data_IF_519490495936
#
_entry.id   IF_519490495936
#
_cell.length_a   1.000
_cell.length_b   1.000
_cell.length_c   1.000
_cell.angle_alpha   90.00
_cell.angle_beta   90.00
_cell.angle_gamma   90.00
#
_symmetry.space_group_name_H-M   'P 1'
#
loop_
_entity.id
_entity.type
_entity.pdbx_description
1 polymer ?
#
# COMPACT_ATOMS: atom_id res chain seq x y z
N UNK A 1 19.01 -23.41 5.59
CA UNK A 1 18.74 -23.30 4.18
C UNK A 1 17.76 -22.05 3.80
N UNK A 2 18.03 -20.73 3.66
CA UNK A 2 17.32 -20.00 3.72
C UNK A 2 16.80 -19.41 1.86
N UNK A 3 15.40 -19.89 2.11
CA UNK A 3 14.55 -19.62 1.00
C UNK A 3 14.44 -18.26 0.86
N UNK A 4 14.84 -17.93 -0.25
CA UNK A 4 15.00 -16.38 -0.75
C UNK A 4 13.75 -17.26 -1.69
N UNK A 5 12.36 -16.81 -0.85
CA UNK A 5 11.05 -16.34 -1.64
C UNK A 5 10.93 -15.71 -2.55
N UNK A 6 10.76 -15.92 -3.80
CA UNK A 6 10.00 -14.86 -4.64
C UNK A 6 9.43 -13.49 -4.09
N UNK A 7 9.34 -11.92 -4.61
CA UNK A 7 9.00 -11.10 -3.75
C UNK A 7 7.33 -10.88 -3.76
N UNK A 8 6.71 -11.66 -3.54
CA UNK A 8 5.59 -11.70 -3.65
C UNK A 8 5.13 -10.75 -2.43
N UNK A 9 3.37 -10.16 -3.21
CA UNK A 9 3.18 -9.01 -2.04
C UNK A 9 2.93 -9.73 -0.56
N UNK A 10 3.10 -8.90 0.44
CA UNK A 10 3.19 -9.88 2.26
C UNK A 10 1.87 -8.67 2.91
N UNK A 11 1.03 -9.67 3.62
CA UNK A 11 -0.13 -8.15 4.09
C UNK A 11 -0.04 -9.09 5.79
N UNK A 12 -0.34 -8.11 6.62
CA UNK A 12 -0.39 -8.41 7.87
C UNK A 12 -1.42 -7.51 8.51
N UNK A 13 -1.87 -7.88 9.79
CA UNK A 13 -2.98 -6.56 10.41
C UNK A 13 -1.71 -6.07 11.73
N UNK A 14 -1.75 -4.85 11.88
CA UNK A 14 -1.12 -4.41 12.77
C UNK A 14 -2.16 -3.14 13.67
N UNK A 15 -1.89 -2.30 14.43
CA UNK A 15 -2.61 -1.34 15.56
C UNK A 15 -3.15 -0.36 14.54
N UNK A 16 -2.30 -0.52 14.32
CA UNK A 16 -2.42 1.18 12.77
C UNK A 16 -3.56 0.82 11.73
N UNK A 17 -3.41 -0.29 11.35
CA UNK A 17 -4.30 -1.03 10.06
C UNK A 17 -3.88 -2.05 9.53
N UNK A 18 -4.56 -2.54 7.85
CA UNK A 18 -3.74 -3.84 7.54
C UNK A 18 -2.86 -3.19 6.67
N UNK A 19 -1.72 -3.68 6.37
CA UNK A 19 -0.75 -3.34 6.42
C UNK A 19 -0.48 -4.19 4.79
N UNK A 20 0.33 -3.43 3.37
CA UNK A 20 0.78 -4.38 2.45
C UNK A 20 1.82 -3.80 2.17
N UNK A 21 2.90 -4.52 1.88
CA UNK A 21 3.82 -4.72 1.63
C UNK A 21 4.17 -5.24 0.09
N UNK A 22 4.52 -4.11 -0.78
CA UNK A 22 4.70 -4.22 -2.47
C UNK A 22 5.89 -3.98 -2.80
N UNK A 23 6.97 -3.96 -2.05
CA UNK A 23 8.39 -3.94 -2.37
C UNK A 23 8.67 -5.08 -3.32
N UNK A 24 9.80 -4.45 -4.64
CA UNK A 24 10.00 -5.33 -5.01
C UNK A 24 9.41 -6.38 -6.35
N UNK A 25 7.94 -5.19 -6.43
CA UNK A 25 6.60 -6.37 -7.60
C UNK A 25 7.62 -4.89 -8.87
N UNK A 26 7.24 -5.69 -9.90
CA UNK A 26 7.09 -4.47 -11.24
C UNK A 26 6.01 -4.00 -11.03
N UNK A 27 6.49 -2.91 -12.04
CA UNK A 27 4.72 -1.91 -12.47
C UNK A 27 4.30 -2.94 -13.67
N UNK A 28 2.91 -2.82 -13.56
CA UNK A 28 1.98 -2.18 -12.85
C UNK A 28 1.71 -2.89 -11.48
N UNK A 29 2.14 -4.38 -11.08
CA UNK A 29 1.46 -4.62 -10.27
C UNK A 29 0.90 -4.44 -8.98
N UNK A 30 2.31 -3.08 -8.16
CA UNK A 30 1.71 -2.17 -6.87
C UNK A 30 0.77 -2.22 -6.69
N UNK A 31 0.25 -1.03 -7.58
CA UNK A 31 -0.89 -0.14 -8.23
C UNK A 31 -2.08 -0.73 -8.02
N UNK A 32 -2.14 -2.08 -8.93
CA UNK A 32 -3.09 -3.07 -9.31
C UNK A 32 -3.48 -3.48 -7.56
N UNK A 33 -2.57 -4.12 -6.28
CA UNK A 33 -2.76 -4.84 -5.56
C UNK A 33 -3.00 -3.67 -5.05
N UNK A 34 -2.57 -2.64 -4.54
CA UNK A 34 -3.27 -1.52 -3.61
C UNK A 34 -4.70 -1.09 -3.62
N UNK A 35 -5.62 -1.27 -5.12
CA UNK A 35 -6.56 -0.16 -5.64
C UNK A 35 -7.20 -2.27 -4.90
N UNK A 36 -6.74 -3.03 -5.27
CA UNK A 36 -7.91 -4.13 -4.63
C UNK A 36 -7.74 -4.06 -3.36
N UNK A 37 -6.75 -4.19 -2.59
CA UNK A 37 -6.92 -4.11 -1.38
C UNK A 37 -7.57 -2.59 -0.92
N UNK A 38 -7.90 -1.53 -0.67
CA UNK A 38 -8.45 -0.82 -0.89
C UNK A 38 -10.24 -0.76 -0.94
N UNK A 39 -10.50 -1.75 -1.84
CA UNK A 39 -11.91 -1.79 -2.20
C UNK A 39 -12.12 -2.94 -1.22
N UNK A 40 -11.35 -4.06 -0.92
CA UNK A 40 -11.97 -4.69 0.23
C UNK A 40 -11.85 -4.92 1.26
N UNK A 41 -10.73 -3.79 2.26
CA UNK A 41 -10.67 -2.99 2.75
C UNK A 41 -12.21 -2.10 3.09
N UNK A 42 -12.59 -1.20 2.28
CA UNK A 42 -13.60 -0.66 2.66
C UNK A 42 -13.95 0.68 3.07
N UNK A 43 -14.59 1.35 2.78
CA UNK A 43 -14.20 3.15 3.45
C UNK A 43 -14.32 2.92 4.82
N UNK A 44 -14.25 2.53 5.71
CA UNK A 44 -13.79 2.55 7.27
C UNK A 44 -12.55 1.96 8.25
N UNK A 45 -12.12 1.46 6.79
CA UNK A 45 -10.31 1.06 7.22
C UNK A 45 -9.76 1.29 6.95
N UNK A 46 -8.53 0.92 6.79
CA UNK A 46 -7.23 2.28 6.65
C UNK A 46 -6.63 0.91 6.21
N UNK A 47 -5.69 1.69 5.48
CA UNK A 47 -4.14 0.33 4.61
C UNK A 47 -2.89 1.08 4.61
N UNK A 48 -1.87 0.92 4.95
CA UNK A 48 -0.37 1.01 5.27
C UNK A 48 0.16 0.01 4.08
N UNK A 49 0.51 0.95 3.70
CA UNK A 49 1.49 0.42 1.97
C UNK A 49 2.59 0.78 2.56
N UNK A 50 3.49 -0.52 2.14
CA UNK A 50 5.21 -0.13 2.37
C UNK A 50 5.43 -0.52 0.65
N UNK A 51 6.34 0.49 0.19
CA UNK A 51 6.42 0.57 -1.64
C UNK A 51 7.95 1.15 -1.37
N UNK A 52 9.02 0.68 -2.41
CA UNK A 52 10.00 1.09 -2.82
C UNK A 52 10.40 2.23 -3.26
N UNK A 53 9.31 2.99 -3.69
CA UNK A 53 9.34 4.75 -4.48
C UNK A 53 8.25 5.45 -4.06
N UNK A 54 8.18 6.49 -4.37
CA UNK A 54 7.32 7.55 -4.26
C UNK A 54 6.00 6.98 -5.91
N UNK A 55 4.83 6.79 -5.40
CA UNK A 55 3.73 6.14 -6.35
C UNK A 55 2.89 7.11 -7.01
N UNK A 56 3.37 8.04 -7.88
CA UNK A 56 2.78 9.42 -8.04
C UNK A 56 1.72 8.58 -9.17
N UNK A 57 1.45 7.38 -9.62
CA UNK A 57 0.40 7.03 -10.22
C UNK A 57 -0.81 6.47 -9.05
N UNK A 58 -0.61 6.39 -8.47
CA UNK A 58 -1.80 5.66 -7.17
C UNK A 58 -2.50 7.03 -6.91
N UNK A 59 -2.35 8.11 -6.82
CA UNK A 59 -2.78 9.34 -5.91
C UNK A 59 -4.00 9.29 -6.64
N UNK A 60 -3.77 9.88 -8.21
CA UNK A 60 -4.74 10.16 -8.72
C UNK A 60 -5.97 9.02 -8.76
N UNK A 61 -5.90 7.77 -8.62
CA UNK A 61 -6.77 6.81 -8.70
C UNK A 61 -7.72 6.46 -7.37
N UNK A 62 -6.76 6.70 -6.55
CA UNK A 62 -7.56 7.30 -5.18
C UNK A 62 -8.05 8.13 -4.90
N UNK A 63 -7.89 9.26 -5.28
CA UNK A 63 -9.03 10.51 -5.77
C UNK A 63 -10.24 9.62 -6.37
N UNK A 64 -9.88 9.24 -7.17
CA UNK A 64 -11.32 8.85 -8.26
C UNK A 64 -12.37 7.93 -7.05
N UNK A 65 -11.74 7.17 -6.09
CA UNK A 65 -12.46 6.49 -5.71
C UNK A 65 -12.63 7.11 -4.24
N UNK A 66 -12.53 8.06 -4.02
CA UNK A 66 -13.12 8.87 -2.80
C UNK A 66 -12.00 8.05 -1.68
N UNK A 67 -10.68 8.16 -1.33
CA UNK A 67 -9.78 7.88 -0.92
C UNK A 67 -8.60 9.09 -1.02
N UNK A 68 -8.46 8.71 0.14
CA UNK A 68 -6.78 9.59 -0.11
C UNK A 68 -5.39 8.94 0.98
N UNK A 69 -3.79 9.44 0.41
CA UNK A 69 -3.22 8.75 0.52
C UNK A 69 -2.22 9.82 1.71
N UNK A 70 -1.40 9.51 2.68
CA UNK A 70 -0.85 10.57 3.53
C UNK A 70 0.61 9.44 3.66
N UNK A 71 1.88 10.28 3.75
CA UNK A 71 2.82 9.84 3.63
C UNK A 71 3.06 9.70 4.98
N UNK A 72 3.73 8.94 5.69
CA UNK A 72 3.74 8.37 7.18
C UNK A 72 5.49 8.25 7.44
N UNK A 73 6.03 8.35 8.72
CA UNK A 73 7.17 7.39 8.77
C UNK A 73 7.31 6.34 8.55
N UNK A 74 8.50 5.29 7.75
CA UNK A 74 9.02 4.55 7.12
C UNK A 74 10.37 4.21 7.64
N UNK A 75 10.88 3.01 7.55
CA UNK A 75 12.02 2.53 6.92
C UNK A 75 12.89 2.92 6.35
N UNK A 76 14.18 3.47 6.72
CA UNK A 76 15.45 4.11 5.33
C UNK A 76 15.50 2.92 4.29
N UNK A 77 15.12 4.36 3.11
CA UNK A 77 14.98 3.63 1.57
C UNK A 77 13.38 3.00 1.48
N UNK A 78 12.32 3.49 2.05
CA UNK A 78 11.12 2.91 2.25
C UNK A 78 10.37 4.15 1.97
N UNK A 79 8.97 4.03 1.39
CA UNK A 79 7.66 5.35 1.29
C UNK A 79 6.75 4.16 1.90
N UNK A 80 6.42 5.25 2.92
CA UNK A 80 5.29 4.66 3.66
C UNK A 80 4.58 5.51 3.29
N UNK A 81 3.01 4.90 3.19
CA UNK A 81 1.83 5.47 3.15
C UNK A 81 0.79 4.43 3.54
N UNK A 82 0.06 5.95 4.33
CA UNK A 82 -1.22 5.67 5.06
C UNK A 82 -2.25 5.95 4.02
N UNK A 83 -3.25 5.00 4.03
CA UNK A 83 -4.17 4.99 2.97
C UNK A 83 -5.48 5.25 4.01
N UNK A 84 -6.86 6.24 3.57
CA UNK A 84 -7.85 5.68 4.31
C UNK A 84 -8.96 6.46 3.26
N UNK A 85 -10.32 6.42 3.48
CA UNK A 85 -11.28 7.44 3.08
C UNK A 85 -11.32 8.83 3.18
N UNK A 86 -11.34 9.42 1.52
CA UNK A 86 -11.13 10.72 1.90
C UNK A 86 -12.23 11.16 3.16
N UNK A 87 -11.97 12.29 3.52
CA UNK A 87 -12.61 13.05 4.97
C UNK A 87 -14.16 13.63 4.24
#
# INVERSE_FOLDING_TARGET
MTGAGAPGARTWNADDGLHVDVRGLQAPQPLVLILQMVHEVGPHGVLIVHHDRDPLLLYPELVQIGWWAERIPGEPGEVRLRLAAAP
#
